data_IF_113924805551
#
_entry.id   IF_113924805551
#
_cell.length_a   1.000
_cell.length_b   1.000
_cell.length_c   1.000
_cell.angle_alpha   90.00
_cell.angle_beta   90.00
_cell.angle_gamma   90.00
#
_symmetry.space_group_name_H-M   'P 1'
#
loop_
_entity.id
_entity.type
_entity.pdbx_description
1 polymer ?
#
# COMPACT_ATOMS: atom_id res chain seq x y z
N UNK A 1 10.53 -34.06 -39.12
CA UNK A 1 9.25 -34.00 -39.06
C UNK A 1 8.12 -33.49 -37.52
N UNK A 2 8.45 -34.67 -36.85
CA UNK A 2 7.86 -34.71 -35.76
C UNK A 2 8.50 -34.48 -34.26
N UNK A 3 9.97 -34.13 -34.16
CA UNK A 3 10.61 -33.53 -33.48
C UNK A 3 10.91 -31.64 -33.65
N UNK A 4 10.57 -31.43 -34.91
CA UNK A 4 10.47 -30.01 -35.16
C UNK A 4 8.52 -29.55 -34.88
N UNK A 5 7.70 -30.48 -34.95
CA UNK A 5 6.46 -29.61 -34.07
C UNK A 5 5.88 -29.73 -32.43
N UNK A 6 7.15 -30.43 -32.12
CA UNK A 6 7.32 -30.81 -30.42
C UNK A 6 8.00 -29.63 -30.14
N UNK A 7 8.70 -29.14 -30.91
CA UNK A 7 9.95 -28.34 -30.18
C UNK A 7 8.84 -26.81 -30.42
N UNK A 8 8.74 -26.46 -31.75
CA UNK A 8 7.72 -25.67 -31.55
C UNK A 8 6.23 -25.59 -30.39
N UNK A 9 5.34 -27.06 -30.12
CA UNK A 9 4.94 -26.61 -29.12
C UNK A 9 5.36 -26.26 -27.98
N UNK A 10 6.25 -26.84 -27.21
CA UNK A 10 6.99 -26.32 -26.10
C UNK A 10 7.94 -24.98 -25.92
N UNK A 11 7.74 -24.10 -26.82
CA UNK A 11 8.05 -22.76 -27.29
C UNK A 11 6.64 -22.42 -26.81
N UNK A 12 6.00 -22.29 -27.30
CA UNK A 12 4.34 -21.94 -27.63
C UNK A 12 3.90 -21.84 -26.27
N UNK A 13 4.03 -23.16 -25.77
CA UNK A 13 3.47 -23.15 -23.95
C UNK A 13 4.71 -22.51 -23.12
N UNK A 14 5.87 -21.98 -23.17
CA UNK A 14 6.84 -21.40 -22.35
C UNK A 14 5.71 -19.88 -22.79
N UNK A 15 6.14 -19.46 -23.86
CA UNK A 15 5.42 -18.08 -24.24
C UNK A 15 4.39 -17.85 -23.45
N UNK A 16 3.28 -18.99 -23.24
CA UNK A 16 1.95 -18.66 -23.15
C UNK A 16 1.99 -19.05 -21.14
N UNK A 17 2.91 -19.46 -20.41
CA UNK A 17 3.08 -19.45 -19.46
C UNK A 17 3.41 -17.93 -18.73
N UNK A 18 4.72 -17.48 -19.56
CA UNK A 18 5.74 -16.16 -19.10
C UNK A 18 4.13 -14.56 -19.51
N UNK A 19 3.09 -15.02 -19.87
CA UNK A 19 2.19 -13.99 -20.09
C UNK A 19 1.23 -13.70 -19.19
N UNK A 20 1.31 -14.77 -18.06
CA UNK A 20 0.39 -14.66 -16.67
C UNK A 20 1.49 -14.06 -15.82
N UNK A 21 2.42 -13.35 -15.98
CA UNK A 21 3.71 -12.95 -15.30
C UNK A 21 3.90 -11.74 -15.82
N UNK A 22 2.44 -11.21 -15.69
CA UNK A 22 2.43 -9.55 -16.11
C UNK A 22 2.94 -8.80 -14.73
N UNK A 23 4.78 -7.46 -14.61
CA UNK A 23 5.10 -7.40 -13.85
C UNK A 23 3.81 -6.57 -13.23
N UNK A 24 4.40 -6.92 -11.93
CA UNK A 24 3.17 -5.89 -11.04
C UNK A 24 4.00 -4.40 -11.23
N UNK A 25 2.48 -3.33 -11.62
CA UNK A 25 2.61 -2.53 -12.03
C UNK A 25 4.11 -1.22 -11.42
N UNK A 26 4.87 -0.75 -12.47
CA UNK A 26 5.92 -0.03 -11.99
C UNK A 26 5.31 1.32 -11.03
N UNK A 27 6.23 1.78 -10.08
CA UNK A 27 5.63 3.02 -9.51
C UNK A 27 5.26 4.09 -10.43
N UNK A 28 5.66 4.23 -11.80
CA UNK A 28 5.62 4.83 -12.84
C UNK A 28 4.15 4.99 -13.25
N UNK A 29 3.55 4.10 -13.65
CA UNK A 29 2.34 3.63 -13.54
C UNK A 29 1.27 4.24 -12.58
N UNK A 30 1.37 3.63 -11.18
CA UNK A 30 0.64 3.76 -9.90
C UNK A 30 0.69 5.66 -10.15
N UNK A 31 1.68 6.70 -10.45
CA UNK A 31 1.54 8.16 -10.19
C UNK A 31 0.63 8.85 -10.81
N UNK A 32 0.81 7.58 -12.11
CA UNK A 32 0.03 8.31 -13.28
C UNK A 32 -1.83 8.65 -12.95
N UNK A 33 -2.07 7.47 -12.56
CA UNK A 33 -3.84 7.81 -12.11
C UNK A 33 -4.17 8.12 -10.37
N UNK A 34 -3.12 8.44 -10.18
CA UNK A 34 -3.72 8.83 -8.47
C UNK A 34 -3.80 10.55 -8.00
N UNK A 35 -5.08 10.57 -8.25
CA UNK A 35 -4.78 11.77 -7.47
C UNK A 35 -5.50 12.15 -5.95
N UNK A 36 -4.02 12.57 -5.37
CA UNK A 36 -3.91 13.13 -3.63
C UNK A 36 -5.12 13.75 -3.68
N UNK A 37 -6.02 14.17 -2.84
CA UNK A 37 -7.21 14.53 -2.41
C UNK A 37 -6.86 15.16 -0.88
N UNK A 38 -6.26 16.02 -0.10
CA UNK A 38 -6.24 16.37 0.98
C UNK A 38 -7.67 17.67 1.98
N UNK A 39 -8.11 17.59 2.74
CA UNK A 39 -9.24 18.06 3.34
C UNK A 39 -8.47 18.37 5.41
N UNK A 40 -8.59 19.95 5.25
CA UNK A 40 -8.56 20.11 6.97
C UNK A 40 -8.92 20.61 7.31
N UNK A 41 -9.14 20.71 8.96
CA UNK A 41 -9.80 21.57 10.07
C UNK A 41 -9.15 23.19 9.90
N UNK A 42 -9.34 24.15 9.61
CA UNK A 42 -8.53 25.29 9.20
C UNK A 42 -8.92 26.03 10.49
N UNK A 43 -9.65 25.53 11.18
CA UNK A 43 -9.82 26.47 12.34
C UNK A 43 -8.93 25.98 13.55
N UNK A 44 -8.38 24.42 13.69
CA UNK A 44 -8.01 23.59 14.17
C UNK A 44 -6.15 24.29 14.23
N UNK A 45 -5.80 24.99 15.50
CA UNK A 45 -4.33 24.57 15.38
C UNK A 45 -3.63 23.52 15.94
N UNK A 46 -2.71 23.04 14.72
CA UNK A 46 -2.33 21.66 14.57
C UNK A 46 -1.14 21.17 15.19
N UNK A 47 -0.37 23.34 15.95
CA UNK A 47 0.70 23.21 16.77
C UNK A 47 0.98 23.05 18.22
N UNK A 48 -0.79 22.43 18.59
CA UNK A 48 -0.79 22.09 19.58
C UNK A 48 -0.66 20.75 20.09
N UNK A 49 -0.50 19.64 18.91
CA UNK A 49 -0.54 18.31 19.43
C UNK A 49 0.88 17.84 19.09
N UNK A 50 1.49 16.67 19.80
CA UNK A 50 3.04 16.55 20.12
C UNK A 50 2.75 15.31 20.09
N UNK A 51 1.70 13.98 19.73
CA UNK A 51 1.71 12.89 19.88
C UNK A 51 0.91 12.69 18.93
N UNK A 52 1.25 11.31 18.36
CA UNK A 52 -0.10 10.58 17.83
C UNK A 52 -0.07 9.19 17.80
N UNK A 53 -1.14 8.53 17.76
CA UNK A 53 -0.96 7.12 17.57
C UNK A 53 -1.39 6.62 16.18
N UNK A 54 -1.21 5.50 16.03
CA UNK A 54 -1.76 4.59 14.66
C UNK A 54 -1.27 3.30 14.76
N UNK A 55 -2.38 2.72 13.91
CA UNK A 55 -2.21 0.69 14.06
C UNK A 55 -1.67 0.53 13.29
N UNK A 56 -0.78 -0.38 13.70
CA UNK A 56 0.55 -1.01 12.90
C UNK A 56 -0.24 -2.12 11.71
N UNK A 57 -1.82 -2.22 11.55
CA UNK A 57 -2.14 -3.09 10.44
C UNK A 57 -2.95 -2.14 9.47
N UNK A 58 -2.91 -1.95 8.42
CA UNK A 58 -3.97 -1.37 7.17
C UNK A 58 -4.79 -2.71 6.84
N UNK A 59 -6.17 -2.35 7.05
CA UNK A 59 -7.13 -3.07 6.01
C UNK A 59 -7.90 -2.55 4.93
N UNK A 60 -8.17 -3.72 4.37
CA UNK A 60 -8.89 -3.59 3.00
C UNK A 60 -10.26 -3.56 3.21
N UNK A 61 -11.12 -2.48 2.85
CA UNK A 61 -12.04 -2.49 2.48
C UNK A 61 -12.86 -2.60 1.50
N UNK A 62 -13.65 -3.96 1.03
CA UNK A 62 -14.17 -4.41 0.21
C UNK A 62 -16.00 -4.44 -0.28
N UNK A 63 -16.54 -4.91 -0.92
CA UNK A 63 -17.93 -4.57 -0.72
C UNK A 63 -18.78 -5.74 0.13
N UNK A 64 -17.96 -5.93 1.03
CA UNK A 64 -18.73 -7.08 1.92
C UNK A 64 -18.26 -6.39 3.78
N UNK A 65 -18.62 -6.87 4.31
CA UNK A 65 -18.98 -6.10 5.50
C UNK A 65 -17.79 -6.62 6.44
N UNK A 66 -16.72 -7.14 5.93
CA UNK A 66 -15.47 -7.70 6.21
C UNK A 66 -14.37 -7.03 6.35
N UNK A 67 -13.29 -6.78 7.37
CA UNK A 67 -12.58 -6.19 7.83
C UNK A 67 -10.85 -7.00 7.53
N UNK A 68 -10.86 -7.43 6.55
CA UNK A 68 -9.54 -8.11 6.17
C UNK A 68 -7.89 -7.46 6.13
N UNK A 69 -7.46 -7.99 6.88
CA UNK A 69 -5.68 -6.66 6.79
C UNK A 69 -5.27 -6.89 6.00
N UNK A 70 -4.43 -6.52 5.31
CA UNK A 70 -3.30 -6.67 3.29
C UNK A 70 -2.24 -6.97 4.02
N UNK A 71 -1.48 -7.80 3.34
CA UNK A 71 -0.40 -8.59 3.55
C UNK A 71 0.74 -7.63 4.89
N UNK A 72 1.23 -7.93 5.47
CA UNK A 72 1.73 -7.03 6.56
C UNK A 72 3.23 -6.39 6.10
N UNK A 73 3.91 -7.05 4.65
CA UNK A 73 5.05 -6.45 4.38
C UNK A 73 4.38 -4.65 3.58
N UNK A 74 3.10 -4.61 3.20
CA UNK A 74 2.36 -3.48 2.57
C UNK A 74 2.09 -3.17 3.81
N UNK A 75 1.60 -3.38 5.06
CA UNK A 75 0.85 -2.84 5.99
C UNK A 75 2.17 -2.04 6.53
N UNK A 76 3.48 -2.83 6.54
CA UNK A 76 4.51 -2.44 7.22
C UNK A 76 5.34 -0.56 6.50
N UNK A 77 4.83 -1.03 4.85
CA UNK A 77 5.31 -0.23 4.25
C UNK A 77 4.49 1.27 4.10
N UNK A 78 3.41 0.89 4.18
CA UNK A 78 2.53 2.17 4.44
C UNK A 78 2.38 3.38 5.47
N UNK A 79 2.83 2.80 6.77
CA UNK A 79 2.70 2.18 8.45
C UNK A 79 3.64 3.54 8.43
N UNK A 80 4.98 2.92 7.79
CA UNK A 80 6.78 3.73 7.86
C UNK A 80 6.50 4.77 7.28
N UNK A 81 5.84 4.74 5.86
CA UNK A 81 6.28 6.25 5.02
C UNK A 81 4.73 7.22 6.15
N UNK A 82 3.94 7.09 6.65
CA UNK A 82 3.01 7.69 7.23
C UNK A 82 4.18 8.24 8.64
N UNK A 83 4.70 6.75 9.20
CA UNK A 83 5.32 7.77 10.58
C UNK A 83 7.17 8.68 10.39
N UNK A 84 7.35 8.41 9.56
CA UNK A 84 8.36 9.05 8.43
C UNK A 84 8.05 10.40 8.66
N UNK A 85 6.65 10.94 8.09
CA UNK A 85 6.30 12.24 7.68
C UNK A 85 5.50 12.94 8.83
N UNK A 86 5.22 12.35 9.88
CA UNK A 86 5.07 12.63 11.08
C UNK A 86 5.95 13.14 11.64
N UNK A 87 6.94 12.25 11.49
CA UNK A 87 8.25 12.69 12.46
C UNK A 87 8.94 13.76 12.00
N UNK A 88 8.89 13.81 10.91
CA UNK A 88 9.56 15.00 10.25
C UNK A 88 8.58 16.37 10.14
N UNK A 89 7.44 16.54 10.99
CA UNK A 89 7.00 17.56 11.11
C UNK A 89 6.51 17.50 12.69
N UNK A 90 7.48 16.94 13.54
CA UNK A 90 8.22 17.01 14.97
C UNK A 90 7.18 16.47 15.71
N UNK A 91 5.78 15.47 15.52
CA UNK A 91 5.21 14.69 16.07
C UNK A 91 5.91 13.23 16.64
N UNK A 92 5.20 12.92 17.69
CA UNK A 92 5.89 11.49 18.40
C UNK A 92 4.64 10.57 18.40
N UNK A 93 5.22 9.18 17.68
CA UNK A 93 4.21 8.26 17.89
C UNK A 93 4.42 7.30 18.94
N UNK A 94 2.97 7.44 19.92
CA UNK A 94 2.93 6.45 21.05
C UNK A 94 2.09 5.65 20.94
N UNK A 95 2.47 4.30 21.46
CA UNK A 95 1.15 3.23 21.39
C UNK A 95 0.21 3.00 21.35
N UNK A 96 -0.30 4.12 22.74
CA UNK A 96 -1.56 4.77 23.02
C UNK A 96 -2.24 5.67 22.74
N UNK A 97 -3.16 6.40 22.42
CA UNK A 97 -3.79 7.75 22.08
C UNK A 97 -3.99 7.45 23.46
N UNK A 98 -3.44 8.79 24.64
CA UNK A 98 -3.79 9.15 26.15
C UNK A 98 -4.89 10.26 25.66
N UNK A 99 -6.52 9.05 25.28
CA UNK A 99 -7.35 9.80 25.30
C UNK A 99 -7.84 10.86 26.53
N UNK A 100 -7.87 11.99 26.75
CA UNK A 100 -8.15 12.68 27.75
C UNK A 100 -9.45 12.57 27.98
N UNK A 101 -9.50 12.38 29.18
CA UNK A 101 -11.17 12.37 29.58
C UNK A 101 -11.62 12.89 31.25
#
# INVERSE_FOLDING_TARGET
>A
MRHLKLAAMILLSIAVFNSCLLPYPDDSELYADVATVTSHDADQDFSKFNTYSISDTVYFIGSDSTLDPIQAQYSTQIVGAIVSNMNSRGYTRVEKARILT
#
